data_IF_645794423413
#
_entry.id   IF_645794423413
#
_cell.length_a   1.000
_cell.length_b   1.000
_cell.length_c   1.000
_cell.angle_alpha   90.00
_cell.angle_beta   90.00
_cell.angle_gamma   90.00
#
_symmetry.space_group_name_H-M   'P 1'
#
loop_
_entity.id
_entity.type
_entity.pdbx_description
1 polymer ?
#
# COMPACT_ATOMS: atom_id res chain seq x y z
N UNK A 1 -15.45 25.07 28.68
CA UNK A 1 -15.31 25.74 27.58
C UNK A 1 -14.40 24.51 26.96
N UNK A 2 -14.74 23.72 26.13
CA UNK A 2 -12.89 22.68 25.79
C UNK A 2 -12.17 23.38 24.76
N UNK A 3 -12.03 24.65 24.81
CA UNK A 3 -11.02 25.60 23.81
C UNK A 3 -10.38 26.51 24.88
N UNK A 4 -9.93 26.11 25.68
CA UNK A 4 -9.38 27.43 26.85
C UNK A 4 -7.80 27.94 25.73
N UNK A 5 -6.97 28.75 25.43
CA UNK A 5 -5.92 28.78 25.50
C UNK A 5 -4.75 27.81 25.37
N UNK A 6 -4.84 27.38 26.89
CA UNK A 6 -3.83 26.50 27.53
C UNK A 6 -4.04 25.43 27.07
N UNK A 7 -5.23 24.76 26.88
CA UNK A 7 -5.71 23.56 25.84
C UNK A 7 -5.24 23.01 24.81
N UNK A 8 -4.98 24.53 23.73
CA UNK A 8 -4.65 24.60 22.81
C UNK A 8 -3.10 24.60 23.18
N UNK A 9 -2.44 25.43 23.55
CA UNK A 9 -1.08 25.36 23.73
C UNK A 9 -0.40 24.21 23.79
N UNK A 10 -1.00 23.65 24.64
CA UNK A 10 -0.52 22.07 25.57
C UNK A 10 -0.81 21.19 24.17
N UNK A 11 -1.95 21.00 23.29
CA UNK A 11 -1.73 20.43 22.19
C UNK A 11 -0.71 20.85 20.95
N UNK A 12 0.03 22.27 21.05
CA UNK A 12 0.72 22.84 19.86
C UNK A 12 1.98 22.09 20.52
N UNK A 13 2.42 21.78 21.68
CA UNK A 13 3.11 21.51 22.53
C UNK A 13 3.64 19.69 22.27
N UNK A 14 2.36 19.20 22.05
CA UNK A 14 2.54 17.63 21.75
C UNK A 14 2.69 17.39 19.65
N UNK A 15 2.30 18.67 19.13
CA UNK A 15 2.68 18.38 17.60
C UNK A 15 2.10 19.76 16.51
N UNK A 16 2.92 19.69 15.48
CA UNK A 16 2.42 21.00 15.13
C UNK A 16 0.32 20.60 14.23
N UNK A 17 0.20 21.37 14.57
CA UNK A 17 -1.56 21.78 13.88
C UNK A 17 -1.82 22.91 13.67
N UNK A 18 -1.99 23.08 12.37
CA UNK A 18 -2.22 24.04 10.97
C UNK A 18 -3.21 24.78 11.97
N UNK A 19 -4.65 24.26 12.24
CA UNK A 19 -5.44 24.82 12.93
C UNK A 19 -5.11 25.49 14.33
N UNK A 20 -5.04 24.82 15.08
CA UNK A 20 -4.95 25.05 16.31
C UNK A 20 -3.97 26.51 16.31
N UNK A 21 -2.69 26.37 15.44
CA UNK A 21 -1.97 27.57 15.38
C UNK A 21 -2.24 28.92 14.68
N UNK A 22 -3.29 28.55 13.80
CA UNK A 22 -4.14 30.27 13.20
C UNK A 22 -5.61 30.29 14.55
N UNK A 23 -5.53 29.56 15.33
CA UNK A 23 -6.45 29.68 16.37
C UNK A 23 -6.51 30.69 17.17
N UNK A 24 -4.97 30.82 17.47
CA UNK A 24 -4.06 31.43 18.53
C UNK A 24 -4.09 32.60 18.35
N UNK A 25 -3.70 32.73 16.78
CA UNK A 25 -3.04 33.64 16.01
C UNK A 25 -3.98 34.33 15.45
N UNK A 26 -5.01 34.06 14.99
CA UNK A 26 -6.21 35.39 14.89
C UNK A 26 -7.50 34.84 15.69
N UNK A 27 -7.57 34.33 16.90
CA UNK A 27 -8.43 34.33 17.53
C UNK A 27 -9.32 33.63 16.95
N UNK A 28 -10.34 32.82 18.25
CA UNK A 28 -11.51 32.11 18.07
C UNK A 28 -12.28 32.30 17.57
N UNK A 29 -12.82 34.20 17.86
CA UNK A 29 -14.09 34.14 16.74
C UNK A 29 -14.34 34.44 16.17
N UNK A 30 -13.07 34.16 14.77
CA UNK A 30 -12.83 34.62 13.67
C UNK A 30 -13.16 33.10 12.91
N UNK A 31 -13.37 31.83 13.82
CA UNK A 31 -13.61 30.76 13.23
C UNK A 31 -14.92 30.17 13.46
N UNK A 32 -15.53 29.65 12.17
CA UNK A 32 -16.75 28.74 12.41
C UNK A 32 -16.80 27.64 11.84
N UNK A 33 -17.40 26.53 12.35
CA UNK A 33 -17.57 25.15 12.51
C UNK A 33 -18.73 24.96 12.03
N UNK A 34 -19.20 24.67 10.66
CA UNK A 34 -20.16 24.48 10.13
C UNK A 34 -20.49 22.08 10.28
N UNK A 35 -21.46 22.02 10.56
CA UNK A 35 -21.90 20.54 10.88
C UNK A 35 -23.21 20.42 9.85
N UNK A 36 -22.95 19.72 8.32
CA UNK A 36 -23.52 19.25 7.47
C UNK A 36 -23.73 17.39 7.72
N UNK A 37 -24.79 17.32 7.37
CA UNK A 37 -25.24 15.61 6.39
C UNK A 37 -23.67 15.35 5.87
N UNK A 38 -23.74 14.32 6.18
CA UNK A 38 -22.66 13.04 4.81
C UNK A 38 -23.07 13.41 3.44
N UNK A 39 -23.99 13.16 3.50
CA UNK A 39 -25.14 13.41 2.12
C UNK A 39 -24.41 14.97 0.79
N UNK A 40 -24.20 15.57 1.81
CA UNK A 40 -24.23 17.16 1.44
C UNK A 40 -22.82 17.72 1.62
N UNK A 41 -21.94 16.95 2.02
CA UNK A 41 -20.49 17.23 2.60
C UNK A 41 -19.73 18.07 1.22
N UNK A 42 -19.81 16.75 -0.19
CA UNK A 42 -18.98 17.28 -1.40
C UNK A 42 -19.61 18.12 -1.72
N UNK A 43 -21.02 18.97 -1.88
CA UNK A 43 -21.54 20.23 -2.37
C UNK A 43 -21.31 21.65 -1.44
N UNK A 44 -21.50 21.32 -0.13
CA UNK A 44 -20.80 22.35 1.11
C UNK A 44 -19.33 22.62 0.66
N UNK A 45 -18.33 21.21 0.63
CA UNK A 45 -16.83 21.73 0.52
C UNK A 45 -16.59 22.25 -0.62
N UNK A 46 -17.29 22.35 -2.10
CA UNK A 46 -17.49 23.10 -3.60
C UNK A 46 -17.70 24.40 -2.99
N UNK A 47 -19.23 24.97 -2.31
CA UNK A 47 -19.39 25.98 -1.97
C UNK A 47 -18.99 26.48 -1.30
N UNK A 48 -17.94 26.33 -0.39
CA UNK A 48 -16.88 26.93 0.23
C UNK A 48 -15.87 27.26 -0.11
N UNK A 49 -14.96 25.96 -1.57
CA UNK A 49 -14.01 26.25 -2.24
C UNK A 49 -14.47 27.73 -3.62
N UNK A 50 -15.55 27.68 -3.79
CA UNK A 50 -15.78 28.45 -4.81
C UNK A 50 -16.10 29.86 -4.44
N UNK A 51 -16.90 29.84 -3.35
CA UNK A 51 -17.29 31.58 -2.45
C UNK A 51 -15.44 32.43 -1.97
N UNK A 52 -14.72 30.90 -1.37
CA UNK A 52 -13.51 31.79 -0.88
C UNK A 52 -12.47 32.33 -1.80
N UNK A 53 -12.74 31.23 -2.46
CA UNK A 53 -11.29 31.44 -4.12
C UNK A 53 -9.86 31.62 -3.22
N UNK A 54 -9.51 30.45 -2.25
CA UNK A 54 -8.55 30.31 -1.47
C UNK A 54 -7.30 30.46 -2.28
N UNK A 55 -5.92 31.01 -2.45
CA UNK A 55 -5.01 30.87 -3.31
C UNK A 55 -4.30 29.01 -2.46
N UNK A 56 -4.16 28.96 -1.37
CA UNK A 56 -3.69 28.00 -1.39
C UNK A 56 -4.04 26.88 -1.63
N UNK A 57 -5.37 26.67 -2.15
CA UNK A 57 -6.02 25.29 -2.69
C UNK A 57 -5.69 25.08 -4.07
N UNK A 58 -5.08 24.04 -4.15
CA UNK A 58 -4.64 23.37 -5.41
C UNK A 58 -5.34 22.65 -6.57
N UNK A 59 -6.64 22.24 -5.51
CA UNK A 59 -7.47 21.38 -6.17
C UNK A 59 -8.93 22.49 -6.05
N UNK A 60 -9.25 22.51 -7.22
CA UNK A 60 -10.68 23.63 -7.76
C UNK A 60 -12.00 22.76 -7.56
N UNK A 61 -11.55 20.90 -7.71
CA UNK A 61 -12.54 20.50 -7.16
C UNK A 61 -12.97 19.62 -6.28
N UNK A 62 -14.04 19.94 -5.51
CA UNK A 62 -14.35 19.17 -4.30
C UNK A 62 -14.20 17.44 -4.78
N UNK A 63 -13.84 16.79 -3.64
CA UNK A 63 -13.38 15.26 -3.69
C UNK A 63 -12.73 15.22 -5.13
N UNK A 64 -12.29 15.27 -5.76
CA UNK A 64 -11.47 14.98 -7.30
C UNK A 64 -10.12 15.77 -7.20
N UNK A 65 -9.70 14.86 -7.72
CA UNK A 65 -7.58 14.88 -7.85
C UNK A 65 -7.80 15.62 -9.11
N UNK A 66 -8.76 15.44 -10.13
CA UNK A 66 -8.45 15.49 -11.85
C UNK A 66 -8.06 16.26 -11.62
N UNK A 67 -7.32 16.56 -13.25
CA UNK A 67 -6.63 17.51 -13.71
C UNK A 67 -5.14 18.52 -12.46
N UNK A 68 -4.89 17.72 -11.64
CA UNK A 68 -3.94 17.70 -11.04
C UNK A 68 -2.49 17.34 -11.76
N UNK A 69 -1.52 18.50 -11.68
CA UNK A 69 -0.21 18.40 -12.60
C UNK A 69 0.84 17.05 -12.38
N UNK A 70 0.42 16.59 -10.62
CA UNK A 70 1.23 15.34 -10.42
C UNK A 70 1.10 14.57 -11.14
N UNK A 71 -0.65 14.72 -11.27
CA UNK A 71 -1.09 13.07 -12.29
C UNK A 71 -0.40 13.11 -13.35
N UNK A 72 -0.10 14.14 -14.43
CA UNK A 72 0.65 14.14 -15.36
C UNK A 72 2.34 13.96 -15.53
N UNK A 73 2.57 14.34 -14.49
CA UNK A 73 4.13 14.01 -13.94
C UNK A 73 4.17 12.71 -13.84
N UNK A 74 3.24 11.73 -13.26
CA UNK A 74 2.82 10.41 -12.93
C UNK A 74 2.76 9.70 -13.99
N UNK A 75 1.75 10.39 -15.02
CA UNK A 75 1.48 9.63 -16.39
C UNK A 75 2.31 9.39 -17.54
N UNK A 76 2.98 10.61 -17.45
CA UNK A 76 4.23 10.72 -18.19
C UNK A 76 5.28 9.73 -17.55
N UNK A 77 5.82 9.43 -16.24
CA UNK A 77 6.44 8.10 -15.83
C UNK A 77 6.29 6.89 -15.67
N UNK A 78 4.80 6.29 -15.83
CA UNK A 78 4.35 5.64 -16.28
C UNK A 78 4.72 4.55 -17.39
N UNK A 79 4.65 5.32 -18.42
CA UNK A 79 5.53 4.72 -19.83
C UNK A 79 6.51 4.74 -20.13
N UNK A 80 7.44 5.39 -19.48
CA UNK A 80 9.20 4.82 -19.16
C UNK A 80 9.48 3.24 -19.47
N UNK A 81 10.04 3.05 -20.47
CA UNK A 81 10.55 1.64 -21.03
C UNK A 81 11.91 1.73 -20.62
N UNK A 82 12.71 1.25 -19.60
CA UNK A 82 14.19 1.01 -19.42
C UNK A 82 14.91 1.01 -21.09
N UNK A 83 15.92 1.98 -21.12
CA UNK A 83 16.98 1.35 -21.99
C UNK A 83 17.23 -0.02 -22.06
N UNK A 84 17.90 -0.76 -23.27
CA UNK A 84 18.29 -2.22 -23.08
C UNK A 84 19.75 -2.35 -22.55
N UNK A 85 20.46 -1.55 -22.29
CA UNK A 85 21.43 -1.14 -21.54
C UNK A 85 21.55 -1.06 -20.46
N UNK A 86 20.36 -0.46 -19.38
CA UNK A 86 20.05 -0.53 -18.25
C UNK A 86 18.93 -1.75 -17.72
N UNK A 87 18.52 -2.58 -18.52
CA UNK A 87 18.10 -3.81 -18.26
C UNK A 87 19.18 -4.75 -18.23
N UNK A 88 20.20 -5.03 -18.62
CA UNK A 88 21.14 -5.69 -18.74
C UNK A 88 21.83 -4.84 -16.97
N UNK A 89 22.45 -3.59 -16.86
CA UNK A 89 22.75 -3.38 -15.11
C UNK A 89 21.64 -3.59 -14.30
N UNK A 90 20.67 -3.72 -14.69
CA UNK A 90 19.26 -4.22 -13.89
C UNK A 90 19.75 -5.97 -13.45
N UNK A 91 19.63 -6.65 -14.62
CA UNK A 91 20.16 -8.18 -14.58
C UNK A 91 21.32 -8.19 -13.77
N UNK A 92 22.42 -8.32 -14.02
CA UNK A 92 23.77 -7.69 -13.48
C UNK A 92 23.38 -7.70 -12.21
N UNK A 93 22.96 -7.00 -11.39
CA UNK A 93 22.61 -6.23 -10.00
C UNK A 93 21.98 -7.67 -9.07
N UNK A 94 20.65 -8.06 -10.12
CA UNK A 94 19.83 -8.82 -9.23
C UNK A 94 20.80 -10.21 -9.45
N UNK A 95 21.60 -10.21 -9.96
CA UNK A 95 22.62 -11.81 -10.45
C UNK A 95 23.47 -11.94 -8.94
N UNK A 96 24.10 -10.83 -9.13
CA UNK A 96 25.13 -10.15 -7.58
C UNK A 96 24.43 -10.09 -6.72
N UNK A 97 23.42 -9.71 -6.13
CA UNK A 97 22.16 -10.21 -5.08
C UNK A 97 21.86 -11.40 -4.36
N UNK A 98 22.41 -12.48 -5.78
CA UNK A 98 21.78 -13.95 -5.03
C UNK A 98 23.47 -14.59 -4.74
N UNK A 99 24.52 -14.11 -4.52
CA UNK A 99 26.02 -14.43 -4.32
C UNK A 99 25.49 -14.46 -2.66
N UNK A 100 26.46 -15.49 -2.04
CA UNK A 100 26.08 -15.49 -1.18
C UNK A 100 27.02 -14.74 0.04
N UNK A 101 28.03 -13.51 -0.75
CA UNK A 101 28.85 -12.84 -0.38
C UNK A 101 27.92 -11.68 0.16
N UNK A 102 26.18 -11.53 -0.52
CA UNK A 102 25.45 -10.56 -0.34
C UNK A 102 25.00 -10.21 1.29
N UNK A 103 24.81 -8.86 1.72
CA UNK A 103 23.84 -9.08 3.29
C UNK A 103 22.53 -9.62 2.56
N UNK A 104 22.15 -10.06 1.48
CA UNK A 104 20.83 -10.76 1.21
C UNK A 104 20.16 -12.14 0.97
N UNK A 105 21.74 -12.75 1.04
CA UNK A 105 21.57 -13.81 0.56
C UNK A 105 20.69 -15.06 1.66
N UNK A 106 20.94 -14.16 3.10
CA UNK A 106 20.41 -15.26 4.21
C UNK A 106 18.95 -14.83 4.17
N UNK A 107 18.37 -13.85 3.13
CA UNK A 107 16.54 -13.39 2.95
C UNK A 107 15.92 -14.08 2.51
N UNK A 108 16.67 -15.36 1.92
CA UNK A 108 15.88 -15.64 0.68
C UNK A 108 15.69 -17.08 0.98
N UNK A 109 14.57 -17.51 0.93
CA UNK A 109 14.19 -18.85 1.54
C UNK A 109 15.20 -20.40 0.48
N UNK A 110 15.70 -21.42 1.10
CA UNK A 110 16.56 -22.08 0.13
C UNK A 110 15.68 -22.86 -0.66
N UNK A 111 16.25 -23.40 -1.78
CA UNK A 111 15.15 -23.98 -2.42
C UNK A 111 14.37 -25.34 -1.66
N UNK A 112 15.40 -26.15 -0.91
CA UNK A 112 14.74 -27.08 -0.24
C UNK A 112 13.73 -26.45 0.91
N UNK A 113 14.20 -25.41 1.50
CA UNK A 113 13.20 -24.26 2.42
C UNK A 113 10.83 -24.12 1.27
N UNK A 114 11.71 -23.59 0.44
CA UNK A 114 10.62 -23.08 -0.80
C UNK A 114 9.92 -24.91 -0.58
N UNK A 115 10.68 -25.66 -1.37
CA UNK A 115 9.71 -27.35 -1.56
C UNK A 115 8.93 -27.53 -0.23
N UNK A 116 9.57 -27.43 0.72
CA UNK A 116 9.14 -27.59 2.21
C UNK A 116 7.74 -26.94 2.31
N UNK A 117 7.89 -25.77 2.26
CA UNK A 117 6.52 -24.60 2.15
C UNK A 117 5.71 -24.78 1.66
N UNK A 118 5.95 -25.51 -0.23
CA UNK A 118 5.41 -25.75 -0.90
C UNK A 118 4.48 -26.76 -0.39
N UNK A 119 4.97 -27.88 0.12
CA UNK A 119 4.71 -29.76 0.65
C UNK A 119 3.51 -29.39 1.67
N UNK A 120 3.80 -28.18 2.33
CA UNK A 120 3.32 -27.90 3.85
C UNK A 120 1.84 -27.00 3.49
N UNK A 121 2.10 -26.81 2.28
CA UNK A 121 0.69 -25.87 2.26
C UNK A 121 -0.24 -26.48 0.77
N UNK A 122 0.33 -27.60 0.32
CA UNK A 122 -0.47 -28.62 -0.51
C UNK A 122 -1.36 -29.30 0.01
N UNK A 123 -2.46 -29.92 -0.51
CA UNK A 123 -3.54 -30.63 0.14
C UNK A 123 -3.29 -31.69 -0.06
N UNK A 124 -2.98 -32.85 1.05
CA UNK A 124 -2.84 -34.41 0.59
C UNK A 124 -4.02 -35.16 0.05
N UNK A 125 -4.07 -35.76 -0.93
CA UNK A 125 -5.48 -36.57 -1.13
C UNK A 125 -4.88 -37.96 -1.16
N UNK A 126 -5.01 -38.47 -0.54
CA UNK A 126 -4.68 -40.10 -1.19
C UNK A 126 -5.95 -40.57 -1.61
N UNK A 127 -5.80 -41.63 -3.05
CA UNK A 127 -6.65 -42.04 -4.06
C UNK A 127 -6.69 -43.65 -3.90
N UNK A 128 -7.42 -44.52 -3.54
CA UNK A 128 -7.29 -45.49 -3.47
C UNK A 128 -8.46 -45.88 -4.86
N UNK A 129 -7.60 -46.87 -5.53
CA UNK A 129 -7.74 -47.55 -7.16
C UNK A 129 -8.63 -48.96 -6.58
N UNK A 130 -9.92 -48.95 -6.37
CA UNK A 130 -10.82 -50.37 -6.25
C UNK A 130 -10.49 -51.41 -6.80
N UNK A 131 -9.90 -50.92 -8.20
CA UNK A 131 -9.86 -52.55 -8.88
C UNK A 131 -8.65 -52.94 -8.30
N UNK A 132 -7.20 -52.54 -8.54
CA UNK A 132 -5.96 -52.49 -8.41
C UNK A 132 -5.45 -53.04 -7.16
N UNK A 133 -6.18 -52.90 -6.04
CA UNK A 133 -5.99 -52.57 -4.71
C UNK A 133 -4.76 -51.60 -4.32
N UNK A 134 -4.48 -50.39 -5.16
CA UNK A 134 -3.42 -49.88 -5.31
C UNK A 134 -3.73 -48.11 -4.17
N UNK A 135 -2.64 -47.90 -3.26
CA UNK A 135 -3.03 -47.07 -2.77
C UNK A 135 -1.90 -45.46 -3.18
N UNK A 136 -2.42 -44.81 -3.97
CA UNK A 136 -1.61 -43.54 -4.59
C UNK A 136 -2.02 -41.97 -3.91
N UNK A 137 -1.05 -41.37 -3.47
CA UNK A 137 -0.98 -39.90 -2.24
C UNK A 137 -0.22 -38.52 -3.89
N UNK A 138 -1.46 -37.72 -3.55
CA UNK A 138 -1.36 -36.84 -4.80
C UNK A 138 -1.07 -35.56 -4.10
N UNK A 139 -0.07 -34.80 -4.00
CA UNK A 139 0.03 -33.21 -3.60
C UNK A 139 -0.03 -32.51 -4.41
N UNK A 140 -1.37 -31.78 -4.05
CA UNK A 140 -1.94 -30.99 -5.59
C UNK A 140 -2.16 -31.62 -6.72
N UNK A 141 -2.16 -31.14 -7.93
CA UNK A 141 -2.48 -31.25 -9.22
C UNK A 141 -0.88 -32.22 -9.61
N UNK A 142 0.11 -32.47 -8.79
CA UNK A 142 1.28 -32.95 -9.55
C UNK A 142 1.39 -34.73 -8.87
N UNK A 143 1.61 -35.76 -9.76
CA UNK A 143 1.61 -36.93 -9.38
C UNK A 143 2.76 -37.51 -8.80
N UNK A 144 3.06 -37.65 -7.40
CA UNK A 144 3.79 -38.25 -6.07
C UNK A 144 3.79 -39.41 -6.42
N UNK A 145 4.82 -39.99 -6.77
CA UNK A 145 5.03 -41.72 -6.93
C UNK A 145 5.39 -42.17 -5.78
N UNK A 146 4.62 -42.85 -5.32
CA UNK A 146 4.91 -43.77 -4.11
C UNK A 146 5.52 -44.71 -4.35
N UNK A 147 7.10 -44.95 -3.56
CA UNK A 147 8.45 -45.83 -3.62
C UNK A 147 7.37 -47.00 -3.04
N UNK A 148 6.95 -48.06 -3.71
CA UNK A 148 6.56 -49.57 -3.10
C UNK A 148 7.11 -49.35 -1.72
N UNK A 149 6.28 -49.78 0.18
CA UNK A 149 7.04 -50.59 0.61
C UNK A 149 7.12 -51.69 0.77
N UNK A 150 8.11 -52.87 0.88
CA UNK A 150 8.08 -53.99 1.09
C UNK A 150 7.49 -54.34 2.40
#
# INVERSE_FOLDING_TARGET
MYYSTNSVQRKLAEGSSAIYSATLKYGYDNFSIECCDISNLIEREQYYIDLLEPEYNTLKIAYSREGVKHIEIWLKSLGRKHTEEAKLKMREVAILRKGEETAFYFKYPSPESLLNLSINRSIKVKVIDTVLNEERLFLDAAECRIIHKI
#
